data_IF_869028151077
#
_entry.id   IF_869028151077
#
_cell.length_a   1.000
_cell.length_b   1.000
_cell.length_c   1.000
_cell.angle_alpha   90.00
_cell.angle_beta   90.00
_cell.angle_gamma   90.00
#
_symmetry.space_group_name_H-M   'P 1'
#
loop_
_entity.id
_entity.type
_entity.pdbx_description
1 polymer ?
#
# COMPACT_ATOMS: atom_id res chain seq x y z
N UNK A 1 24.45 23.22 -9.57
CA UNK A 1 22.90 23.59 -8.81
C UNK A 1 22.35 22.44 -9.40
N UNK A 2 22.14 21.15 -9.42
CA UNK A 2 21.29 20.31 -9.36
C UNK A 2 20.89 19.68 -8.72
N UNK A 3 22.21 19.32 -7.26
CA UNK A 3 21.97 18.49 -6.50
C UNK A 3 20.66 19.07 -5.05
N UNK A 4 20.26 20.23 -4.96
CA UNK A 4 19.57 20.34 -4.21
C UNK A 4 18.29 19.25 -3.92
N UNK A 5 17.68 19.45 -5.46
CA UNK A 5 16.21 19.02 -5.77
C UNK A 5 16.44 17.30 -5.05
N UNK A 6 17.15 16.67 -5.45
CA UNK A 6 17.52 15.30 -5.19
C UNK A 6 17.41 14.97 -3.28
N UNK A 7 18.29 15.90 -3.01
CA UNK A 7 18.09 15.88 -1.15
C UNK A 7 17.03 15.80 -0.74
N UNK A 8 15.54 16.97 -1.14
CA UNK A 8 14.58 17.00 -0.38
C UNK A 8 13.81 15.81 -0.91
N UNK A 9 14.32 15.13 -2.27
CA UNK A 9 13.29 13.66 -2.72
C UNK A 9 13.68 12.50 -1.43
N UNK A 10 15.45 12.72 -1.32
CA UNK A 10 15.55 11.59 -0.54
C UNK A 10 14.56 11.84 0.90
N UNK A 11 13.89 12.41 1.40
CA UNK A 11 12.63 11.96 2.43
C UNK A 11 13.00 10.59 3.47
N UNK A 12 14.13 10.95 4.17
CA UNK A 12 14.10 10.70 5.66
C UNK A 12 14.31 11.68 6.18
N UNK A 13 13.99 12.42 6.47
CA UNK A 13 14.30 13.53 7.54
C UNK A 13 13.56 14.28 8.13
N UNK A 14 12.00 13.48 8.28
CA UNK A 14 10.81 13.57 9.57
C UNK A 14 10.61 12.39 10.01
N UNK A 15 10.94 12.35 11.80
CA UNK A 15 10.47 11.38 12.82
C UNK A 15 9.16 10.64 12.02
N UNK A 16 8.07 11.97 11.27
CA UNK A 16 6.58 11.09 11.03
C UNK A 16 6.77 10.84 9.55
N UNK A 17 7.27 11.21 8.96
CA UNK A 17 7.55 9.87 7.92
C UNK A 17 8.49 8.67 7.45
N UNK A 18 9.20 8.56 8.46
CA UNK A 18 9.97 7.41 8.68
C UNK A 18 8.81 6.20 9.41
N UNK A 19 7.85 7.32 10.19
CA UNK A 19 7.24 6.35 11.46
C UNK A 19 5.77 5.86 10.01
N UNK A 20 5.83 6.83 9.34
CA UNK A 20 4.68 6.53 8.22
C UNK A 20 5.22 5.20 7.43
N UNK A 21 6.49 5.37 6.65
CA UNK A 21 6.97 4.39 5.76
C UNK A 21 7.29 3.17 6.68
N UNK A 22 7.73 2.57 7.79
CA UNK A 22 7.59 1.55 8.61
C UNK A 22 6.32 1.29 8.87
N UNK A 23 5.21 1.88 9.12
CA UNK A 23 3.65 1.25 9.47
C UNK A 23 3.35 0.85 8.18
N UNK A 24 3.00 1.90 6.72
CA UNK A 24 2.96 0.92 5.96
C UNK A 24 3.54 -0.57 5.67
N UNK A 25 4.97 -0.32 5.31
CA UNK A 25 5.73 -1.62 5.30
C UNK A 25 5.67 -2.50 6.25
N UNK A 26 5.21 -2.56 7.42
CA UNK A 26 4.54 -3.36 8.26
C UNK A 26 3.15 -4.14 8.04
N UNK A 27 2.38 -3.00 7.27
CA UNK A 27 1.25 -3.16 7.06
C UNK A 27 0.97 -4.25 5.69
N UNK A 28 1.95 -3.90 5.07
CA UNK A 28 2.19 -4.40 3.79
C UNK A 28 2.64 -6.26 4.08
N UNK A 29 3.37 -6.49 5.14
CA UNK A 29 3.89 -7.79 5.36
C UNK A 29 2.54 -8.20 6.47
N UNK A 30 2.06 -7.75 6.84
CA UNK A 30 0.60 -8.13 7.22
C UNK A 30 -0.36 -8.72 6.61
N UNK A 31 -0.49 -7.88 5.67
CA UNK A 31 -1.38 -8.13 4.85
C UNK A 31 -1.47 -9.16 3.33
N UNK A 32 -0.03 -9.73 3.15
CA UNK A 32 0.94 -11.02 2.66
C UNK A 32 0.43 -12.31 3.52
N UNK A 33 0.54 -11.74 4.88
CA UNK A 33 0.18 -13.20 5.79
C UNK A 33 -1.08 -13.22 5.70
N UNK A 34 -1.94 -12.16 5.76
CA UNK A 34 -3.37 -12.62 6.39
C UNK A 34 -4.21 -12.98 5.03
N UNK A 35 -3.62 -12.96 4.10
CA UNK A 35 -3.99 -13.38 2.63
C UNK A 35 -3.55 -14.82 2.29
N UNK A 36 -2.74 -15.30 2.99
CA UNK A 36 -2.11 -16.24 2.88
C UNK A 36 -2.38 -17.50 3.82
N UNK A 37 -3.04 -16.95 5.29
CA UNK A 37 -3.83 -17.13 5.90
C UNK A 37 -5.37 -17.93 5.17
N UNK A 38 -5.72 -16.50 4.71
CA UNK A 38 -6.97 -16.97 4.05
C UNK A 38 -7.35 -18.19 2.86
N UNK A 39 -6.03 -18.52 2.05
CA UNK A 39 -6.01 -19.78 1.46
C UNK A 39 -5.97 -21.01 2.33
N UNK A 40 -6.14 -21.19 3.65
CA UNK A 40 -5.84 -22.49 3.93
C UNK A 40 -7.52 -22.91 4.02
N UNK A 41 -7.22 -24.35 3.44
CA UNK A 41 -8.92 -25.00 4.33
C UNK A 41 -9.16 -25.10 5.03
N UNK A 42 -10.76 -25.39 5.58
CA UNK A 42 -11.24 -25.47 7.03
C UNK A 42 -10.52 -24.12 8.19
N UNK A 43 -11.09 -22.94 7.57
CA UNK A 43 -11.00 -21.64 8.37
C UNK A 43 -12.00 -21.20 8.66
N UNK A 44 -12.78 -21.12 10.30
CA UNK A 44 -13.75 -21.22 10.93
C UNK A 44 -14.56 -19.57 10.31
N UNK A 45 -15.44 -19.69 10.41
CA UNK A 45 -16.14 -18.55 10.30
C UNK A 45 -15.83 -17.28 10.02
N UNK A 46 -15.53 -17.34 11.65
CA UNK A 46 -15.51 -16.39 12.15
C UNK A 46 -13.61 -15.45 11.74
N UNK A 47 -12.66 -16.56 12.01
CA UNK A 47 -12.04 -16.32 11.68
C UNK A 47 -11.74 -15.68 9.82
N UNK A 48 -12.32 -16.41 8.91
CA UNK A 48 -12.96 -15.59 7.82
C UNK A 48 -13.26 -14.58 7.81
N UNK A 49 -14.07 -13.98 8.96
CA UNK A 49 -14.70 -12.41 8.61
C UNK A 49 -13.67 -11.65 8.76
N UNK A 50 -12.70 -12.26 9.80
CA UNK A 50 -11.84 -10.92 10.93
C UNK A 50 -10.60 -10.90 9.59
N UNK A 51 -10.47 -11.64 9.08
CA UNK A 51 -9.43 -11.54 8.20
C UNK A 51 -9.91 -11.01 6.77
N UNK A 52 -11.05 -11.11 6.40
CA UNK A 52 -11.41 -10.09 5.00
C UNK A 52 -12.17 -9.01 5.81
N UNK A 53 -11.80 -8.75 7.20
CA UNK A 53 -12.09 -7.10 7.46
C UNK A 53 -10.88 -6.55 7.73
N UNK A 54 -9.94 -6.83 8.34
CA UNK A 54 -8.65 -7.10 7.69
C UNK A 54 -7.90 -6.50 6.48
N UNK A 55 -8.20 -7.50 5.07
CA UNK A 55 -7.93 -6.73 3.88
C UNK A 55 -8.92 -5.82 2.88
N UNK A 56 -9.72 -5.50 3.53
CA UNK A 56 -10.65 -4.31 3.39
C UNK A 56 -9.94 -2.70 4.05
N UNK A 57 -9.94 -3.16 4.97
CA UNK A 57 -8.89 -2.24 6.04
C UNK A 57 -7.69 -1.85 5.18
N UNK A 58 -7.14 -2.76 4.92
CA UNK A 58 -5.75 -2.70 4.44
C UNK A 58 -5.51 -1.91 3.87
N UNK A 59 -6.56 -2.61 2.50
CA UNK A 59 -6.99 -1.89 0.88
C UNK A 59 -7.08 -0.95 0.94
N UNK A 60 -7.97 -0.25 2.11
CA UNK A 60 -8.71 1.44 1.94
C UNK A 60 -7.45 1.92 2.25
N UNK A 61 -6.81 1.56 3.34
CA UNK A 61 -5.46 2.26 3.72
C UNK A 61 -3.98 2.38 2.18
N UNK A 62 -4.20 1.82 1.32
CA UNK A 62 -2.79 1.73 0.81
C UNK A 62 -3.57 2.60 -0.69
N UNK A 63 -5.04 2.22 -0.70
CA UNK A 63 -5.99 3.07 -1.71
C UNK A 63 -5.37 4.62 -1.19
N UNK A 64 -5.85 5.04 -0.10
CA UNK A 64 -5.61 6.43 0.79
C UNK A 64 -3.95 6.88 0.14
N UNK A 65 -2.85 6.16 0.60
CA UNK A 65 -1.77 6.20 0.49
C UNK A 65 -1.34 6.45 -0.81
N UNK A 66 -1.85 5.51 -2.21
CA UNK A 66 -1.30 5.65 -3.32
C UNK A 66 -2.32 7.35 -3.61
N UNK A 67 -3.07 7.41 -3.50
CA UNK A 67 -3.76 8.65 -3.89
C UNK A 67 -3.02 9.89 -3.48
N UNK A 68 -2.64 9.67 -2.03
CA UNK A 68 -1.84 11.00 -1.32
C UNK A 68 -0.57 10.86 -2.36
N UNK A 69 0.09 9.65 -2.25
CA UNK A 69 1.49 10.12 -3.00
C UNK A 69 1.05 10.60 -4.84
N UNK A 70 0.13 10.42 -5.39
CA UNK A 70 -0.14 10.33 -6.76
C UNK A 70 -0.19 12.18 -6.91
N UNK A 71 -1.53 12.74 -5.72
CA UNK A 71 -1.35 13.95 -5.68
C UNK A 71 -0.51 15.13 -5.08
N UNK A 72 0.52 14.08 -4.55
CA UNK A 72 1.53 15.29 -4.25
C UNK A 72 2.99 14.79 -4.95
N UNK A 73 2.72 13.98 -5.96
CA UNK A 73 3.61 13.87 -7.39
C UNK A 73 3.57 15.06 -7.91
N UNK A 74 5.02 16.04 -8.51
CA UNK A 74 5.24 16.91 -9.49
C UNK A 74 4.49 16.38 -10.81
N UNK A 75 4.42 15.31 -11.26
CA UNK A 75 4.03 14.46 -12.91
C UNK A 75 3.45 13.01 -12.36
N UNK A 76 1.87 13.85 -11.91
CA UNK A 76 0.73 12.37 -11.41
C UNK A 76 1.20 11.20 -12.77
N UNK A 77 1.02 11.73 -13.55
CA UNK A 77 1.38 10.74 -15.00
C UNK A 77 2.36 9.76 -14.97
N UNK A 78 3.75 10.42 -14.69
CA UNK A 78 4.73 9.94 -14.63
C UNK A 78 5.41 8.87 -13.17
N UNK A 79 4.92 9.83 -11.91
CA UNK A 79 4.60 8.65 -10.95
C UNK A 79 3.67 7.11 -11.11
N UNK A 80 2.26 7.29 -11.56
CA UNK A 80 1.48 6.26 -11.70
C UNK A 80 2.24 5.17 -12.89
N UNK A 81 3.01 5.58 -14.00
CA UNK A 81 4.21 4.98 -14.51
C UNK A 81 5.04 4.70 -14.07
N UNK A 82 5.40 4.91 -12.95
CA UNK A 82 7.02 4.55 -12.43
C UNK A 82 6.75 3.24 -11.72
N UNK A 83 8.18 2.84 -11.31
CA UNK A 83 8.34 1.49 -10.71
C UNK A 83 7.39 1.36 -9.01
N UNK A 84 7.82 2.79 -8.59
CA UNK A 84 7.12 2.49 -7.41
C UNK A 84 5.41 2.57 -7.46
N UNK A 85 5.23 3.48 -7.71
CA UNK A 85 3.64 3.85 -9.01
C UNK A 85 3.05 2.42 -8.94
N UNK A 86 3.62 1.90 -9.65
CA UNK A 86 3.00 0.71 -10.09
C UNK A 86 3.12 -0.45 -9.27
N UNK A 87 4.13 -0.30 -8.27
CA UNK A 87 3.94 -1.71 -7.11
C UNK A 87 3.22 -1.21 -6.47
N UNK A 88 2.68 0.21 -5.49
CA UNK A 88 1.64 0.67 -5.31
C UNK A 88 0.33 0.20 -5.47
N UNK A 89 0.26 0.31 -6.65
CA UNK A 89 -1.34 0.07 -7.64
C UNK A 89 -1.08 -1.18 -7.88
N UNK A 90 -0.34 -1.89 -8.24
CA UNK A 90 -0.57 -3.68 -7.74
C UNK A 90 -0.53 -4.46 -6.44
N UNK A 91 -0.60 -3.96 -5.41
CA UNK A 91 -0.88 -4.04 -3.71
C UNK A 91 -2.09 -3.66 -3.59
N UNK A 92 -2.97 -2.82 -4.40
CA UNK A 92 -4.41 -3.03 -4.36
C UNK A 92 -5.25 -3.29 -5.46
N UNK A 93 -4.54 -3.51 -6.57
CA UNK A 93 -5.16 -3.70 -8.00
C UNK A 93 -5.99 -5.40 -7.41
N UNK A 94 -5.35 -6.22 -6.97
CA UNK A 94 -6.38 -8.17 -6.77
C UNK A 94 -7.81 -7.54 -5.89
N UNK A 95 -7.36 -6.81 -5.03
CA UNK A 95 -8.83 -6.37 -4.44
C UNK A 95 -10.34 -6.28 -5.21
N UNK A 96 -9.28 -5.07 -5.87
CA UNK A 96 -10.28 -4.96 -6.96
C UNK A 96 -11.02 -5.45 -8.14
N UNK A 97 -10.08 -6.25 -8.41
CA UNK A 97 -10.28 -7.38 -9.39
C UNK A 97 -11.56 -8.32 -8.88
N UNK A 98 -11.24 -8.70 -7.70
CA UNK A 98 -12.16 -9.48 -7.34
C UNK A 98 -13.31 -9.09 -6.56
N UNK A 99 -13.11 -7.90 -6.64
CA UNK A 99 -14.68 -6.98 -5.77
C UNK A 99 -15.47 -6.74 -6.88
N UNK A 100 -14.77 -6.84 -8.18
CA UNK A 100 -15.67 -7.10 -9.38
C UNK A 100 -16.21 -7.71 -10.12
N UNK A 101 -15.42 -8.69 -9.87
CA UNK A 101 -16.08 -9.99 -11.10
C UNK A 101 -16.36 -11.03 -10.00
#
# INVERSE_FOLDING_TARGET
MFNNLSRIVNRDETAAGRVFTLAIQALIVLSIVSFSLETLPNLSDFWQQVLQAFEVFSVAVFTIEYVLRVSFAERKLAFIFSFYGLIDLLAILPFYVTAIL
#
